data_IF_586594185333
#
_entry.id   IF_586594185333
#
_cell.length_a   1.000
_cell.length_b   1.000
_cell.length_c   1.000
_cell.angle_alpha   90.00
_cell.angle_beta   90.00
_cell.angle_gamma   90.00
#
_symmetry.space_group_name_H-M   'P 1'
#
loop_
_entity.id
_entity.type
_entity.pdbx_description
1 polymer ?
#
# COMPACT_ATOMS: atom_id res chain seq x y z
N UNK A 1 -12.92 -2.52 -10.88
CA UNK A 1 -11.74 -3.51 -10.66
C UNK A 1 -10.33 -2.89 -10.25
N UNK A 2 -9.91 -1.74 -10.52
CA UNK A 2 -8.95 -0.69 -9.83
C UNK A 2 -8.79 -1.07 -8.08
N UNK A 3 -9.51 -0.27 -7.88
CA UNK A 3 -10.07 0.16 -6.40
C UNK A 3 -9.83 -1.73 -5.69
N UNK A 4 -10.52 -2.95 -5.97
CA UNK A 4 -10.38 -4.28 -5.54
C UNK A 4 -8.71 -4.17 -5.54
N UNK A 5 -7.89 -4.25 -6.71
CA UNK A 5 -6.70 -4.03 -7.04
C UNK A 5 -5.73 -3.40 -6.06
N UNK A 6 -5.80 -2.38 -5.67
CA UNK A 6 -5.17 -1.18 -4.76
C UNK A 6 -5.79 -2.03 -3.33
N UNK A 7 -6.76 -2.43 -2.83
CA UNK A 7 -6.55 -3.15 -1.37
C UNK A 7 -6.04 -4.15 -1.44
N UNK A 8 -5.60 -4.93 -1.88
CA UNK A 8 -5.20 -6.35 -2.33
C UNK A 8 -3.95 -6.09 -2.29
N UNK A 9 -2.81 -4.68 -2.57
CA UNK A 9 -1.52 -4.37 -2.71
C UNK A 9 -0.95 -4.85 -0.92
N UNK A 10 -1.14 -4.55 -0.21
CA UNK A 10 -0.94 -4.66 1.66
C UNK A 10 -1.12 -6.37 1.37
N UNK A 11 -1.77 -7.22 0.93
CA UNK A 11 -1.63 -8.41 1.11
C UNK A 11 -0.57 -8.68 0.52
N UNK A 12 -0.42 -8.82 -0.37
CA UNK A 12 1.15 -9.42 -1.27
C UNK A 12 2.37 -8.44 0.10
N UNK A 13 2.63 -7.76 0.14
CA UNK A 13 3.61 -7.21 1.65
C UNK A 13 3.72 -8.08 2.08
N UNK A 14 2.88 -8.67 3.06
CA UNK A 14 2.81 -9.51 3.87
C UNK A 14 4.21 -10.86 3.88
N UNK A 15 3.87 -11.71 2.88
CA UNK A 15 4.97 -12.57 2.68
C UNK A 15 5.98 -11.94 1.79
N UNK A 16 6.46 -10.63 1.60
CA UNK A 16 7.45 -10.32 0.61
C UNK A 16 7.79 -9.07 1.08
N UNK A 17 8.57 -8.27 2.02
CA UNK A 17 8.49 -7.11 3.37
C UNK A 17 9.45 -6.16 2.01
N UNK A 18 10.92 -7.04 1.26
CA UNK A 18 10.81 -6.23 0.34
C UNK A 18 10.38 -5.53 -0.68
N UNK A 19 9.70 -5.72 -0.86
CA UNK A 19 8.32 -4.91 -1.88
C UNK A 19 8.22 -3.83 -1.32
N UNK A 20 7.77 -3.65 -0.06
CA UNK A 20 7.05 -2.75 0.45
C UNK A 20 7.12 -1.24 0.60
N UNK A 21 8.43 -1.09 0.24
CA UNK A 21 9.39 0.30 -0.71
C UNK A 21 8.78 0.50 -2.16
N UNK A 22 8.95 -0.24 -3.03
CA UNK A 22 8.46 -0.43 -4.13
C UNK A 22 6.55 0.26 -4.67
N UNK A 23 5.86 -0.45 -3.41
CA UNK A 23 4.44 -0.96 -3.45
C UNK A 23 4.21 0.80 -2.88
N UNK A 24 5.11 1.33 -1.68
CA UNK A 24 4.40 2.64 -1.54
C UNK A 24 5.29 3.63 -2.49
N UNK A 25 5.87 3.45 -2.69
CA UNK A 25 6.44 4.65 -4.46
C UNK A 25 5.16 4.17 -5.14
N UNK A 26 4.24 3.93 -5.86
CA UNK A 26 3.34 3.06 -6.84
C UNK A 26 2.43 3.66 -6.08
N UNK A 27 1.72 3.68 -4.93
CA UNK A 27 0.52 3.85 -4.30
C UNK A 27 0.52 5.83 -3.98
N UNK A 28 1.66 6.61 -3.96
CA UNK A 28 2.23 7.60 -3.64
C UNK A 28 1.37 8.23 -5.18
N UNK A 29 2.53 7.73 -6.38
CA UNK A 29 2.12 8.05 -7.67
C UNK A 29 0.30 8.04 -8.07
N UNK A 30 -0.54 7.07 -7.05
CA UNK A 30 -1.83 6.80 -7.40
C UNK A 30 -2.59 7.54 -6.50
N UNK A 31 -2.11 8.96 -5.38
CA UNK A 31 -2.93 10.00 -4.97
C UNK A 31 -3.54 11.05 -5.38
N UNK A 32 -2.84 11.08 -7.05
CA UNK A 32 -3.12 11.85 -7.78
C UNK A 32 -5.02 11.33 -8.62
N UNK A 33 -5.26 10.43 -8.25
CA UNK A 33 -6.47 9.98 -9.40
C UNK A 33 -7.28 10.75 -8.70
N UNK A 34 -8.06 11.33 -9.34
CA UNK A 34 -9.54 12.27 -8.95
C UNK A 34 -10.80 11.66 -8.63
N UNK A 35 -10.97 10.08 -8.57
CA UNK A 35 -11.44 9.22 -8.59
C UNK A 35 -11.76 8.90 -7.06
N UNK A 36 -13.19 9.57 -6.16
CA UNK A 36 -12.51 9.43 -4.76
C UNK A 36 -12.59 8.18 -4.06
N UNK A 37 -13.07 7.32 -4.83
CA UNK A 37 -13.05 6.17 -3.97
C UNK A 37 -12.14 5.65 -4.18
N UNK A 38 -11.32 5.62 -5.69
CA UNK A 38 -10.40 5.11 -5.62
C UNK A 38 -8.70 5.70 -4.72
N UNK A 39 -9.17 6.96 -4.26
CA UNK A 39 -8.22 7.79 -3.79
C UNK A 39 -7.88 7.06 -2.01
N UNK A 40 -9.28 7.24 -1.68
CA UNK A 40 -9.87 6.33 -0.33
C UNK A 40 -8.85 5.08 -0.28
N UNK A 41 -9.54 4.13 -1.07
CA UNK A 41 -8.42 3.21 -1.13
C UNK A 41 -6.97 3.03 -1.10
N UNK A 42 -6.38 4.16 -2.19
CA UNK A 42 -4.96 4.44 -1.84
C UNK A 42 -4.40 5.02 -0.41
N UNK A 43 -4.95 5.87 0.04
CA UNK A 43 -4.90 5.71 1.51
C UNK A 43 -4.73 5.32 2.13
N UNK A 44 -5.78 3.74 2.39
CA UNK A 44 -5.99 2.92 3.18
C UNK A 44 -4.95 1.89 3.17
N UNK A 45 -4.84 1.90 1.65
CA UNK A 45 -3.09 0.74 1.41
C UNK A 45 -1.67 1.26 1.59
N UNK A 46 -2.05 2.49 1.80
CA UNK A 46 -0.83 3.23 2.22
C UNK A 46 -0.31 3.00 3.55
N UNK A 47 -1.51 3.35 4.13
CA UNK A 47 -1.51 3.36 5.79
C UNK A 47 -1.45 2.15 6.57
N UNK A 48 -1.79 1.07 5.47
CA UNK A 48 -1.40 -0.68 5.97
C UNK A 48 0.00 -0.76 5.79
N UNK A 49 0.83 -0.60 4.73
CA UNK A 49 1.99 -0.91 4.08
C UNK A 49 2.88 0.17 5.47
N UNK A 50 2.80 1.17 5.80
CA UNK A 50 3.31 2.10 6.60
C UNK A 50 3.44 0.99 8.07
N UNK A 51 2.03 0.92 8.48
CA UNK A 51 2.52 0.26 9.38
C UNK A 51 2.83 -1.61 9.44
N UNK A 52 2.58 -2.36 8.50
CA UNK A 52 3.83 -3.74 8.06
C UNK A 52 5.39 -3.23 8.55
N UNK A 53 5.49 -1.98 7.52
CA UNK A 53 7.14 -1.76 7.43
C UNK A 53 7.51 -1.33 9.21
N UNK A 54 7.03 -0.35 10.15
CA UNK A 54 7.76 -0.52 10.85
C UNK A 54 7.44 -1.90 11.85
N UNK A 55 6.61 -2.71 11.85
CA UNK A 55 6.77 -4.08 12.25
C UNK A 55 7.72 -5.33 12.04
N UNK A 56 7.98 -5.24 10.81
CA UNK A 56 9.71 -5.66 10.20
C UNK A 56 10.51 -5.53 10.54
N UNK A 57 10.72 -3.86 10.67
CA UNK A 57 11.88 -3.16 11.27
C UNK A 57 11.85 -3.83 12.53
N UNK A 58 11.15 -4.11 13.12
CA UNK A 58 11.47 -4.67 14.85
C UNK A 58 12.07 -6.00 15.27
N UNK A 59 12.02 -6.72 13.87
CA UNK A 59 12.41 -8.29 14.32
C UNK A 59 14.00 -8.25 13.56
N UNK A 60 14.88 -7.64 13.53
CA UNK A 60 16.12 -7.39 13.05
C UNK A 60 17.28 -6.93 13.83
#
# INVERSE_FOLDING_TARGET
VRVQAIRGLPLFCKDTPENIGKMVDILVQLLGTEEFVERDAVHKALMSLLRQDVKGSSEA
#
